data_IF_941420490554
#
_entry.id   IF_941420490554
#
_cell.length_a   1.000
_cell.length_b   1.000
_cell.length_c   1.000
_cell.angle_alpha   90.00
_cell.angle_beta   90.00
_cell.angle_gamma   90.00
#
_symmetry.space_group_name_H-M   'P 1'
#
loop_
_entity.id
_entity.type
_entity.pdbx_description
1 polymer ?
#
# COMPACT_ATOMS: atom_id res chain seq x y z
N UNK A 1 31.99 0.81 44.51
CA UNK A 1 30.27 0.54 43.97
C UNK A 1 30.46 1.71 42.66
N UNK A 2 31.08 1.82 41.92
CA UNK A 2 30.72 2.34 40.32
C UNK A 2 30.60 1.87 39.07
N UNK A 3 30.99 0.51 39.05
CA UNK A 3 31.01 -0.66 38.12
C UNK A 3 29.58 -1.06 37.94
N UNK A 4 28.45 -1.31 39.03
CA UNK A 4 26.76 -1.54 39.00
C UNK A 4 26.18 -0.48 37.91
N UNK A 5 26.53 0.88 38.51
CA UNK A 5 25.69 2.19 37.70
C UNK A 5 26.11 2.38 36.02
N UNK A 6 27.16 1.81 35.87
CA UNK A 6 28.07 2.00 34.32
C UNK A 6 27.23 0.40 33.26
N UNK A 7 26.68 -0.45 34.41
CA UNK A 7 25.98 -1.85 33.62
C UNK A 7 24.37 -1.34 33.57
N UNK A 8 23.76 -1.02 34.16
CA UNK A 8 22.56 -0.92 34.46
C UNK A 8 22.17 1.04 33.68
N UNK A 9 23.32 1.35 33.02
CA UNK A 9 23.08 2.78 32.40
C UNK A 9 23.45 1.70 30.41
N UNK A 10 24.18 0.85 30.74
CA UNK A 10 24.42 -0.12 29.43
C UNK A 10 23.00 -0.47 29.18
N UNK A 11 22.69 -1.20 29.76
CA UNK A 11 21.25 -1.90 29.47
C UNK A 11 20.15 -0.86 29.35
N UNK A 12 20.52 0.18 30.32
CA UNK A 12 19.06 1.27 29.76
C UNK A 12 19.43 1.70 28.35
N UNK A 13 19.85 1.66 27.59
CA UNK A 13 20.48 2.24 26.36
C UNK A 13 20.49 1.00 25.47
N UNK A 14 20.64 0.22 25.32
CA UNK A 14 20.10 -1.02 24.50
C UNK A 14 18.87 -1.81 24.49
N UNK A 15 18.23 -1.46 25.70
CA UNK A 15 16.36 -1.71 25.85
C UNK A 15 16.26 -0.35 24.92
N UNK A 16 16.11 0.97 24.95
CA UNK A 16 16.16 2.31 24.42
C UNK A 16 16.00 1.66 22.64
N UNK A 17 17.31 1.44 22.35
CA UNK A 17 17.10 1.39 20.96
C UNK A 17 16.33 0.03 20.55
N UNK A 18 16.24 -1.03 20.88
CA UNK A 18 15.67 -2.13 20.96
C UNK A 18 14.29 -1.28 20.53
N UNK A 19 13.78 -0.48 21.61
CA UNK A 19 12.36 0.09 21.57
C UNK A 19 12.16 0.92 20.35
N UNK A 20 13.02 1.32 19.62
CA UNK A 20 12.63 2.39 18.69
C UNK A 20 12.90 1.80 17.36
N UNK A 21 13.55 0.57 17.13
CA UNK A 21 13.51 -0.17 16.33
C UNK A 21 12.26 -0.86 15.86
N UNK A 22 11.85 -1.44 17.12
CA UNK A 22 9.72 -2.14 17.41
C UNK A 22 8.92 -1.10 16.54
N UNK A 23 9.30 0.33 17.00
CA UNK A 23 7.98 1.25 16.46
C UNK A 23 8.43 1.54 15.26
N UNK A 24 9.52 1.19 14.47
CA UNK A 24 9.91 1.63 13.20
C UNK A 24 9.58 0.68 12.21
N UNK A 25 8.98 -0.78 12.61
CA UNK A 25 8.48 -1.52 11.64
C UNK A 25 7.36 -1.25 11.38
N UNK A 26 6.68 -1.33 12.49
CA UNK A 26 4.94 -0.73 13.18
C UNK A 26 4.47 -0.13 12.17
N UNK A 27 5.11 1.15 11.47
CA UNK A 27 4.75 1.83 10.23
C UNK A 27 4.95 2.00 9.24
N UNK A 28 5.73 0.38 9.09
CA UNK A 28 5.74 0.17 7.58
C UNK A 28 4.43 -0.35 7.09
N UNK A 29 3.19 0.11 7.30
CA UNK A 29 2.42 -0.89 6.60
C UNK A 29 2.20 0.29 4.95
N UNK A 30 1.93 -0.67 4.07
CA UNK A 30 1.68 -0.62 2.54
C UNK A 30 0.41 1.06 2.27
N UNK A 31 0.27 1.71 2.06
CA UNK A 31 -0.74 2.82 1.71
C UNK A 31 -0.92 2.24 0.47
N UNK A 32 -2.01 1.96 0.36
CA UNK A 32 -2.62 1.36 -0.96
C UNK A 32 -3.14 -0.31 -0.51
N UNK A 33 -3.83 -0.90 0.35
CA UNK A 33 -5.01 -1.52 0.83
C UNK A 33 -6.19 -0.71 0.05
N UNK A 34 -6.43 -0.61 -0.99
CA UNK A 34 -7.52 -0.36 -1.89
C UNK A 34 -8.07 -1.83 -1.32
N UNK A 35 -9.57 -2.10 -0.79
CA UNK A 35 -10.15 -3.37 -0.49
C UNK A 35 -10.44 -3.54 -1.65
N UNK A 36 -9.63 -5.07 -2.10
CA UNK A 36 -9.90 -5.69 -3.09
C UNK A 36 -10.80 -6.67 -3.04
N UNK A 37 -12.07 -5.80 -2.54
CA UNK A 37 -13.72 -7.12 -2.13
C UNK A 37 -14.57 -6.01 -3.31
N UNK A 38 -13.93 -7.50 -4.62
CA UNK A 38 -14.40 -7.33 -6.33
C UNK A 38 -13.16 -7.41 -7.31
N UNK A 39 -13.61 -8.30 -7.95
CA UNK A 39 -12.54 -8.67 -9.20
C UNK A 39 -11.72 -7.30 -9.46
N UNK A 40 -10.33 -7.03 -9.86
CA UNK A 40 -9.90 -5.93 -9.90
C UNK A 40 -9.95 -5.39 -11.24
N UNK A 41 -11.04 -5.22 -12.14
CA UNK A 41 -11.42 -4.75 -13.33
C UNK A 41 -10.57 -3.99 -13.32
N UNK A 42 -9.43 -4.15 -14.41
CA UNK A 42 -8.75 -3.00 -15.02
C UNK A 42 -9.68 -1.95 -15.90
N UNK A 43 -9.52 -0.35 -15.35
CA UNK A 43 -10.12 0.51 -15.36
C UNK A 43 -9.51 1.07 -17.23
N UNK A 44 -10.13 1.70 -18.04
CA UNK A 44 -9.51 1.77 -19.30
C UNK A 44 -10.89 3.19 -19.80
N UNK A 45 -9.97 4.13 -19.76
CA UNK A 45 -10.71 5.45 -20.16
C UNK A 45 -10.94 5.47 -21.88
N UNK A 46 -11.82 6.22 -22.41
CA UNK A 46 -11.70 6.30 -23.91
C UNK A 46 -12.66 7.47 -24.09
N UNK A 47 -11.56 8.35 -25.44
CA UNK A 47 -12.28 9.42 -25.90
C UNK A 47 -13.60 9.45 -26.95
N UNK A 48 -13.78 8.39 -27.30
CA UNK A 48 -14.66 8.15 -28.34
C UNK A 48 -15.17 7.26 -28.75
N UNK A 49 -16.73 7.06 -29.43
CA UNK A 49 -17.25 5.68 -29.78
C UNK A 49 -16.17 4.68 -29.93
N UNK A 50 -15.89 4.67 -31.60
CA UNK A 50 -14.64 3.35 -31.88
C UNK A 50 -14.23 2.57 -30.86
N UNK A 51 -13.29 3.49 -29.67
CA UNK A 51 -12.21 3.06 -28.94
C UNK A 51 -13.24 2.35 -27.92
N UNK A 52 -14.37 2.84 -27.58
CA UNK A 52 -15.09 2.34 -26.55
C UNK A 52 -15.61 0.62 -26.50
N UNK A 53 -16.13 1.06 -27.77
CA UNK A 53 -16.46 -0.31 -28.70
C UNK A 53 -15.72 -1.21 -28.83
N UNK A 54 -14.42 -1.23 -29.11
CA UNK A 54 -13.81 -2.03 -29.57
C UNK A 54 -13.45 -2.58 -28.36
N UNK A 55 -12.86 -2.15 -27.36
CA UNK A 55 -12.52 -2.80 -25.86
C UNK A 55 -13.43 -3.22 -25.29
N UNK A 56 -14.81 -3.34 -25.22
CA UNK A 56 -16.05 -3.67 -24.72
C UNK A 56 -16.48 -5.11 -25.50
N UNK A 57 -16.22 -5.15 -26.79
CA UNK A 57 -15.90 -6.30 -27.55
C UNK A 57 -15.41 -7.40 -27.18
N UNK A 58 -13.91 -6.89 -27.11
CA UNK A 58 -12.70 -7.66 -26.67
C UNK A 58 -12.26 -8.26 -25.06
N UNK A 59 -12.82 -7.50 -24.28
CA UNK A 59 -12.69 -7.49 -23.08
C UNK A 59 -13.90 -7.72 -22.29
N UNK A 60 -15.16 -7.35 -22.84
CA UNK A 60 -16.65 -7.93 -22.04
C UNK A 60 -16.31 -7.23 -20.70
N UNK A 61 -17.03 -7.68 -19.55
CA UNK A 61 -16.80 -8.01 -18.37
C UNK A 61 -15.41 -7.80 -17.25
N UNK A 62 -14.57 -8.22 -18.26
CA UNK A 62 -13.31 -7.96 -17.64
C UNK A 62 -12.63 -6.53 -17.29
N UNK A 63 -13.16 -5.72 -17.92
CA UNK A 63 -12.69 -4.39 -17.39
C UNK A 63 -13.78 -3.17 -17.62
N UNK A 64 -13.57 -2.40 -16.78
CA UNK A 64 -14.65 -1.08 -16.90
C UNK A 64 -14.11 -0.04 -17.92
N UNK A 65 -15.03 0.28 -18.84
CA UNK A 65 -14.58 0.93 -19.92
C UNK A 65 -15.89 2.59 -19.59
N UNK A 66 -15.03 3.82 -19.42
CA UNK A 66 -15.65 4.43 -19.48
C UNK A 66 -15.11 5.60 -21.07
N UNK A 67 -16.22 6.49 -21.25
CA UNK A 67 -16.32 7.74 -22.46
C UNK A 67 -15.72 8.72 -21.86
N UNK A 68 -15.05 9.42 -22.28
CA UNK A 68 -14.94 11.44 -21.70
C UNK A 68 -16.49 11.85 -22.65
N UNK A 69 -16.20 11.66 -24.05
CA UNK A 69 -17.10 12.34 -24.67
C UNK A 69 -18.93 11.50 -24.39
N UNK A 70 -19.91 12.14 -24.56
CA UNK A 70 -21.40 12.00 -24.48
C UNK A 70 -22.11 11.79 -25.38
#
# INVERSE_FOLDING_TARGET
>A
MKFRKTYKRKQAAVLLSVFLLVTSVAGCQRVGAVKETGEEKVNVVTTIFPQYDFVRQIAGDNVEVSMLLK
#
